data_IF_052378040317
#
_entry.id   IF_052378040317
#
_cell.length_a   1.000
_cell.length_b   1.000
_cell.length_c   1.000
_cell.angle_alpha   90.00
_cell.angle_beta   90.00
_cell.angle_gamma   90.00
#
_symmetry.space_group_name_H-M   'P 1'
#
loop_
_entity.id
_entity.type
_entity.pdbx_description
1 polymer ?
#
# COMPACT_ATOMS: atom_id res chain seq x y z
N UNK A 1 9.87 -24.01 -9.10
CA UNK A 1 11.05 -24.17 -8.09
C UNK A 1 11.74 -23.64 -6.82
N UNK A 2 10.91 -24.27 -5.88
CA UNK A 2 11.70 -23.35 -4.77
C UNK A 2 12.30 -24.36 -3.78
N UNK A 3 12.75 -23.75 -2.84
CA UNK A 3 13.88 -24.28 -1.78
C UNK A 3 12.71 -24.23 -0.91
N UNK A 4 12.75 -25.73 0.19
CA UNK A 4 11.76 -25.48 1.46
C UNK A 4 12.67 -26.27 2.24
N UNK A 5 12.81 -26.00 3.46
CA UNK A 5 13.30 -26.24 4.90
C UNK A 5 12.62 -26.85 5.58
N UNK A 6 12.52 -28.39 5.83
CA UNK A 6 11.76 -29.18 6.42
C UNK A 6 12.36 -29.57 7.87
N UNK A 7 12.15 -28.95 9.55
CA UNK A 7 12.63 -29.15 10.43
C UNK A 7 11.79 -29.97 11.18
N UNK A 8 12.03 -30.89 11.82
CA UNK A 8 11.33 -32.18 12.02
C UNK A 8 12.05 -33.56 12.70
N UNK A 9 12.00 -33.66 14.34
CA UNK A 9 12.92 -34.76 14.95
C UNK A 9 12.65 -35.95 13.85
N UNK A 10 11.65 -36.27 14.13
CA UNK A 10 10.72 -37.68 13.14
C UNK A 10 11.15 -38.11 12.00
N UNK A 11 12.22 -38.73 11.78
CA UNK A 11 12.69 -39.35 10.49
C UNK A 11 11.27 -39.83 9.02
N UNK A 12 10.15 -40.44 9.52
CA UNK A 12 8.93 -40.83 9.24
C UNK A 12 8.24 -39.41 8.21
N UNK A 13 8.08 -38.56 9.28
CA UNK A 13 7.62 -37.21 8.84
C UNK A 13 8.58 -36.20 8.16
N UNK A 14 9.37 -36.21 8.31
CA UNK A 14 11.11 -35.84 7.31
C UNK A 14 10.79 -36.54 6.07
N UNK A 15 10.74 -38.16 6.01
CA UNK A 15 10.88 -38.96 4.91
C UNK A 15 9.55 -37.76 3.90
N UNK A 16 8.32 -38.28 4.36
CA UNK A 16 7.01 -38.09 3.64
C UNK A 16 6.98 -36.70 3.21
N UNK A 17 6.99 -35.79 4.11
CA UNK A 17 7.11 -34.25 3.77
C UNK A 17 7.93 -33.95 2.36
N UNK A 18 10.08 -34.66 2.72
CA UNK A 18 10.61 -34.99 1.43
C UNK A 18 10.31 -35.49 0.32
N UNK A 19 9.80 -36.48 0.32
CA UNK A 19 8.92 -37.29 -1.00
C UNK A 19 7.70 -36.11 -1.72
N UNK A 20 7.10 -35.94 -0.87
CA UNK A 20 6.17 -35.07 -1.37
C UNK A 20 6.03 -33.52 -2.13
N UNK A 21 7.10 -33.44 -1.41
CA UNK A 21 7.60 -31.98 -1.78
C UNK A 21 8.84 -31.89 -3.11
N UNK A 22 9.82 -32.76 -3.12
CA UNK A 22 10.74 -33.47 -4.06
C UNK A 22 9.61 -33.78 -5.31
N UNK A 23 8.66 -34.67 -5.78
CA UNK A 23 7.84 -34.98 -6.62
C UNK A 23 7.12 -33.51 -7.40
N UNK A 24 7.01 -32.42 -6.37
CA UNK A 24 5.97 -31.13 -7.41
C UNK A 24 7.59 -30.89 -7.43
N UNK A 25 8.62 -31.08 -7.84
CA UNK A 25 9.79 -30.19 -8.25
C UNK A 25 10.13 -29.10 -7.91
N UNK A 26 10.03 -29.05 -5.95
CA UNK A 26 10.98 -28.41 -5.04
C UNK A 26 12.09 -29.09 -4.51
N UNK A 27 13.22 -27.98 -4.15
CA UNK A 27 14.48 -28.64 -3.68
C UNK A 27 13.87 -28.50 -2.44
N UNK A 28 14.69 -29.69 -1.90
CA UNK A 28 13.93 -30.07 -0.10
C UNK A 28 15.33 -29.97 0.93
N UNK A 29 15.64 -29.46 2.10
CA UNK A 29 16.38 -30.03 2.85
C UNK A 29 16.08 -30.12 4.20
N UNK A 30 16.45 -31.35 5.24
CA UNK A 30 15.96 -31.14 6.01
C UNK A 30 16.74 -31.04 7.51
N UNK A 31 16.17 -30.42 8.74
CA UNK A 31 17.36 -30.49 10.10
C UNK A 31 16.39 -30.83 11.20
N UNK A 32 17.38 -31.50 12.06
CA UNK A 32 16.47 -32.33 13.12
C UNK A 32 16.30 -32.26 14.10
N UNK A 33 16.45 -30.64 14.31
CA UNK A 33 15.72 -29.63 15.91
C UNK A 33 15.95 -28.89 15.40
N UNK A 34 15.02 -27.67 16.09
CA UNK A 34 15.25 -26.45 16.30
C UNK A 34 16.32 -25.58 15.67
N UNK A 35 17.32 -25.48 16.35
CA UNK A 35 18.70 -25.42 16.68
C UNK A 35 19.42 -25.62 14.81
N UNK A 36 19.73 -26.58 14.69
CA UNK A 36 19.94 -27.02 13.07
C UNK A 36 18.73 -25.97 11.87
N UNK A 37 17.68 -25.86 12.53
CA UNK A 37 16.78 -25.23 11.62
C UNK A 37 16.61 -24.09 11.52
N UNK A 38 17.24 -23.41 12.52
CA UNK A 38 17.20 -21.54 12.58
C UNK A 38 19.18 -21.66 11.77
N UNK A 39 19.93 -22.71 11.90
CA UNK A 39 21.50 -22.27 11.00
C UNK A 39 20.89 -22.14 9.40
N UNK A 40 20.29 -23.77 9.73
CA UNK A 40 19.85 -23.77 8.00
C UNK A 40 19.05 -23.09 7.40
N UNK A 41 18.02 -22.53 7.70
CA UNK A 41 17.18 -21.11 7.19
C UNK A 41 18.21 -19.77 7.18
N UNK A 42 18.97 -19.56 8.23
CA UNK A 42 20.25 -18.70 7.94
C UNK A 42 20.97 -18.67 6.64
N UNK A 43 21.65 -20.16 6.55
CA UNK A 43 22.94 -20.25 5.32
C UNK A 43 22.30 -20.44 3.93
N UNK A 44 21.03 -21.46 3.98
CA UNK A 44 20.80 -21.55 2.61
C UNK A 44 19.25 -20.85 2.32
N UNK A 45 18.68 -19.62 3.48
CA UNK A 45 17.90 -18.93 2.86
C UNK A 45 16.07 -19.32 1.90
N UNK A 46 15.71 -20.39 2.82
CA UNK A 46 14.56 -21.20 2.20
C UNK A 46 13.50 -19.83 1.92
N UNK A 47 13.23 -20.76 0.36
CA UNK A 47 11.63 -19.78 0.52
C UNK A 47 10.20 -19.93 0.89
N UNK A 48 10.61 -21.43 1.66
CA UNK A 48 9.72 -21.65 2.80
C UNK A 48 10.25 -22.58 4.36
N UNK A 49 9.97 -22.61 4.95
CA UNK A 49 10.05 -23.38 6.15
C UNK A 49 8.86 -24.53 6.54
N UNK A 50 8.93 -25.46 7.07
CA UNK A 50 7.56 -26.70 7.40
C UNK A 50 8.64 -26.50 8.93
N UNK A 51 8.08 -26.44 10.29
CA UNK A 51 8.63 -26.22 11.48
C UNK A 51 7.33 -26.83 12.38
N UNK A 52 8.61 -28.26 12.57
CA UNK A 52 7.69 -29.36 13.93
C UNK A 52 7.45 -28.32 15.18
N UNK A 53 6.62 -28.46 16.12
CA UNK A 53 6.61 -28.15 17.12
C UNK A 53 7.25 -28.94 18.25
N UNK A 54 7.49 -30.25 18.60
CA UNK A 54 7.56 -30.69 19.49
C UNK A 54 8.83 -31.63 19.12
N UNK A 55 10.06 -30.71 19.52
CA UNK A 55 11.56 -31.20 19.25
C UNK A 55 12.53 -30.78 19.85
N UNK A 56 13.72 -31.78 20.66
CA UNK A 56 14.51 -31.79 21.43
C UNK A 56 15.14 -30.26 21.55
N UNK A 57 15.76 -29.83 22.53
CA UNK A 57 16.82 -28.91 22.63
C UNK A 57 16.42 -27.59 22.52
N UNK A 58 15.52 -27.22 21.23
CA UNK A 58 14.86 -26.36 20.96
C UNK A 58 13.80 -26.51 20.03
N UNK A 59 12.50 -26.17 20.75
CA UNK A 59 11.13 -25.95 19.77
C UNK A 59 11.00 -25.54 18.88
N UNK A 60 9.65 -26.04 18.10
CA UNK A 60 9.43 -25.01 17.25
C UNK A 60 9.42 -23.68 17.07
N UNK A 61 8.47 -23.32 18.37
CA UNK A 61 7.91 -21.74 18.83
C UNK A 61 9.19 -21.22 18.98
N UNK A 62 10.37 -21.21 19.72
CA UNK A 62 11.53 -20.68 20.03
C UNK A 62 12.51 -20.68 18.28
N UNK A 63 12.08 -21.80 17.62
CA UNK A 63 12.83 -21.77 16.36
C UNK A 63 12.01 -20.58 15.26
N UNK A 64 11.06 -20.30 15.17
CA UNK A 64 10.00 -19.94 14.39
C UNK A 64 10.47 -18.51 14.96
N UNK A 65 10.60 -17.68 16.36
CA UNK A 65 10.89 -16.26 17.51
C UNK A 65 12.20 -16.27 16.23
N UNK A 66 13.44 -17.04 16.51
CA UNK A 66 14.71 -16.59 16.50
C UNK A 66 14.81 -16.86 14.84
N UNK A 67 13.84 -17.30 13.79
CA UNK A 67 13.90 -17.15 12.40
C UNK A 67 13.56 -15.70 11.90
N UNK A 68 12.12 -15.75 12.77
CA UNK A 68 11.78 -13.99 12.28
C UNK A 68 13.34 -13.28 13.21
N UNK A 69 13.95 -13.41 14.09
CA UNK A 69 14.35 -11.96 14.59
C UNK A 69 15.17 -12.06 13.04
N UNK A 70 15.83 -12.73 12.97
CA UNK A 70 16.78 -12.65 12.16
C UNK A 70 16.69 -12.20 10.24
N UNK A 71 17.12 -10.79 10.19
CA UNK A 71 16.69 -10.12 9.10
C UNK A 71 16.35 -10.49 7.85
N UNK A 72 17.53 -11.66 7.09
CA UNK A 72 17.25 -12.47 5.72
C UNK A 72 16.22 -13.25 5.78
N UNK A 73 15.56 -13.91 7.24
CA UNK A 73 14.89 -14.93 7.10
C UNK A 73 13.40 -14.49 7.76
N UNK A 74 13.47 -12.83 7.86
CA UNK A 74 11.98 -12.65 8.89
C UNK A 74 11.11 -12.84 8.12
N UNK A 75 10.86 -12.75 7.04
CA UNK A 75 9.81 -12.84 6.05
C UNK A 75 9.49 -14.84 5.38
N UNK A 76 10.23 -14.96 5.26
CA UNK A 76 10.01 -16.73 4.64
C UNK A 76 9.22 -17.05 5.64
N UNK A 77 8.04 -17.88 4.86
CA UNK A 77 6.98 -18.07 5.09
C UNK A 77 6.78 -19.40 6.06
N UNK A 78 6.47 -19.83 7.40
CA UNK A 78 6.94 -20.60 8.13
C UNK A 78 5.00 -21.06 8.47
N UNK A 79 5.18 -22.40 8.03
CA UNK A 79 3.76 -23.35 7.94
C UNK A 79 4.50 -24.43 9.48
N UNK A 80 3.85 -24.50 10.47
CA UNK A 80 4.10 -24.65 12.10
C UNK A 80 3.24 -26.09 11.83
N UNK A 81 3.51 -27.33 12.31
CA UNK A 81 3.55 -28.67 11.94
C UNK A 81 3.44 -29.03 13.69
N UNK A 82 1.93 -29.72 14.29
CA UNK A 82 1.88 -29.99 15.41
C UNK A 82 1.00 -31.15 15.57
N UNK A 83 0.99 -31.92 16.29
CA UNK A 83 0.45 -33.30 16.86
C UNK A 83 -0.70 -32.63 17.93
N UNK A 84 -0.90 -31.44 18.45
CA UNK A 84 -1.88 -30.82 18.73
C UNK A 84 -2.87 -30.32 18.32
N UNK A 85 -4.20 -30.08 17.95
CA UNK A 85 -5.17 -28.94 17.28
C UNK A 85 -6.46 -28.59 18.55
N UNK A 86 -5.57 -28.09 19.44
CA UNK A 86 -6.02 -26.99 20.13
C UNK A 86 -6.16 -25.72 19.94
N UNK A 87 -7.22 -24.82 20.25
CA UNK A 87 -7.31 -23.29 19.96
C UNK A 87 -5.61 -22.61 20.39
N UNK A 88 -5.20 -22.96 21.76
CA UNK A 88 -4.24 -22.95 23.13
C UNK A 88 -2.69 -22.61 22.00
N UNK A 89 -2.86 -23.47 21.12
CA UNK A 89 -1.73 -24.11 20.51
C UNK A 89 -1.78 -23.38 19.27
N UNK A 90 -2.58 -23.05 18.27
CA UNK A 90 -2.71 -22.62 16.94
C UNK A 90 -2.58 -21.09 17.61
N UNK A 91 -2.71 -20.70 18.55
CA UNK A 91 -2.53 -19.06 19.21
C UNK A 91 -0.47 -19.20 19.09
N UNK A 92 -0.50 -19.94 20.15
CA UNK A 92 1.03 -19.84 20.26
C UNK A 92 1.55 -19.81 18.63
N UNK A 93 1.61 -20.80 17.85
CA UNK A 93 1.97 -20.69 16.84
C UNK A 93 1.99 -19.46 16.14
N UNK A 94 0.86 -18.70 15.95
CA UNK A 94 0.98 -17.29 15.69
C UNK A 94 1.15 -16.80 16.49
N UNK A 95 1.73 -16.45 17.69
CA UNK A 95 1.83 -15.50 18.20
C UNK A 95 3.82 -15.64 18.38
N UNK A 96 4.15 -16.97 17.84
CA UNK A 96 5.65 -17.23 17.84
C UNK A 96 6.28 -16.54 16.41
N UNK A 97 4.64 -16.09 15.51
CA UNK A 97 5.23 -15.67 14.41
C UNK A 97 5.32 -16.64 12.65
N UNK A 98 4.36 -17.55 13.03
CA UNK A 98 4.02 -18.34 12.25
C UNK A 98 3.16 -17.81 11.23
N UNK A 99 3.10 -18.20 10.17
CA UNK A 99 2.15 -18.39 9.02
C UNK A 99 0.80 -19.03 8.80
N UNK A 100 1.29 -19.68 8.98
CA UNK A 100 0.32 -21.03 9.00
C UNK A 100 0.39 -22.23 9.88
N UNK A 101 -0.43 -22.98 10.08
CA UNK A 101 -0.31 -24.49 10.89
C UNK A 101 -0.81 -25.44 10.42
N UNK A 102 -0.35 -26.22 10.88
CA UNK A 102 -1.13 -28.02 10.19
C UNK A 102 -1.08 -29.11 11.13
N UNK A 103 -2.05 -29.70 11.48
CA UNK A 103 -1.98 -31.08 12.69
C UNK A 103 -1.79 -32.48 11.88
N UNK A 104 -1.02 -32.85 12.94
CA UNK A 104 -0.27 -33.94 12.28
C UNK A 104 -1.80 -35.24 13.13
N UNK A 105 -1.86 -36.12 12.31
CA UNK A 105 -1.30 -36.54 11.27
C UNK A 105 -2.11 -35.77 9.69
N UNK A 106 -1.46 -35.22 9.05
CA UNK A 106 -1.66 -34.67 7.41
C UNK A 106 -1.85 -35.04 6.32
N UNK A 107 -2.44 -35.19 5.29
CA UNK A 107 -2.25 -35.67 3.79
C UNK A 107 -1.71 -34.57 3.56
N UNK A 108 -0.92 -35.64 2.60
CA UNK A 108 -0.20 -34.87 1.17
C UNK A 108 -0.59 -34.12 0.74
N UNK A 109 -1.91 -34.49 0.24
CA UNK A 109 -2.91 -33.08 -0.46
C UNK A 109 -2.80 -31.64 0.02
N UNK A 110 -2.67 -32.07 1.08
CA UNK A 110 -2.67 -30.74 1.74
C UNK A 110 -2.18 -29.86 2.03
N UNK A 111 -0.52 -30.54 2.82
CA UNK A 111 0.47 -30.17 2.48
C UNK A 111 0.84 -29.00 1.21
N UNK A 112 1.04 -29.75 0.05
CA UNK A 112 0.88 -29.38 -1.26
C UNK A 112 0.25 -28.27 -1.20
N UNK A 113 -1.40 -28.34 -1.05
CA UNK A 113 -1.82 -27.36 -0.76
C UNK A 113 -1.78 -25.92 -0.02
N UNK A 114 -1.59 -25.99 1.12
CA UNK A 114 -0.40 -25.08 1.54
C UNK A 114 0.65 -24.27 1.43
N UNK A 115 1.36 -25.16 1.36
CA UNK A 115 2.65 -24.74 0.96
C UNK A 115 2.90 -24.15 -0.64
N UNK A 116 1.80 -24.54 -1.78
CA UNK A 116 1.76 -23.62 -2.89
C UNK A 116 1.10 -22.60 -2.76
N UNK A 117 0.15 -22.29 -1.88
CA UNK A 117 -0.05 -20.67 -1.74
C UNK A 117 0.35 -20.13 -0.72
N UNK A 118 1.73 -20.59 -0.10
CA UNK A 118 2.38 -19.45 1.02
C UNK A 118 3.59 -19.35 -0.21
N UNK A 119 4.29 -20.08 -1.34
CA UNK A 119 5.24 -20.04 -1.84
C UNK A 119 4.09 -18.72 -3.07
N UNK A 120 3.16 -19.38 -3.67
CA UNK A 120 2.24 -17.92 -4.47
C UNK A 120 2.48 -16.76 -4.17
N UNK A 121 2.34 -16.56 -2.47
CA UNK A 121 1.81 -15.37 -1.54
C UNK A 121 3.04 -14.95 -2.09
N UNK A 122 4.35 -15.52 -1.47
CA UNK A 122 5.61 -14.99 -1.20
C UNK A 122 6.31 -14.29 -2.74
N UNK A 123 5.64 -15.19 -3.82
CA UNK A 123 6.14 -14.58 -5.33
C UNK A 123 5.45 -13.46 -5.77
N UNK A 124 4.33 -13.53 -5.17
CA UNK A 124 3.24 -12.08 -5.84
C UNK A 124 3.76 -11.30 -4.72
N UNK A 125 4.41 -11.03 -3.43
CA UNK A 125 4.77 -10.05 -3.00
C UNK A 125 5.80 -9.10 -4.09
N UNK A 126 5.65 -7.82 -4.02
CA UNK A 126 6.18 -6.90 -5.39
C UNK A 126 7.45 -7.57 -5.26
N UNK A 127 8.48 -7.96 -6.17
CA UNK A 127 10.09 -7.86 -6.71
C UNK A 127 10.52 -6.63 -6.53
N UNK A 128 10.94 -6.47 -5.16
CA UNK A 128 11.97 -5.07 -5.33
C UNK A 128 12.02 -4.45 -3.86
N UNK A 129 11.84 -5.86 -2.68
CA UNK A 129 12.04 -4.91 -1.36
C UNK A 129 13.44 -5.92 -1.02
N UNK A 130 14.31 -5.34 -0.95
CA UNK A 130 15.53 -6.11 -0.14
C UNK A 130 15.63 -6.02 1.52
N UNK A 131 15.81 -7.20 1.80
CA UNK A 131 15.84 -7.36 3.33
C UNK A 131 16.04 -6.33 4.38
N UNK A 132 15.49 -5.89 4.81
CA UNK A 132 15.97 -5.17 5.79
C UNK A 132 15.38 -3.55 6.59
N UNK A 133 13.92 -3.93 6.72
CA UNK A 133 13.00 -3.36 8.12
C UNK A 133 12.05 -3.80 8.40
N UNK A 134 11.09 -4.02 9.76
CA UNK A 134 9.90 -3.89 9.62
C UNK A 134 9.34 -2.86 9.00
N UNK A 135 8.20 -3.46 8.00
CA UNK A 135 7.90 -2.53 6.86
C UNK A 135 6.67 -1.60 7.74
N UNK A 136 7.61 -0.26 8.04
CA UNK A 136 6.04 0.78 8.52
C UNK A 136 4.83 0.66 7.43
N UNK A 137 3.51 0.32 8.22
CA UNK A 137 1.89 0.07 7.57
C UNK A 137 2.77 1.31 6.42
N UNK A 138 1.94 1.43 5.13
CA UNK A 138 2.36 2.05 3.94
C UNK A 138 1.36 3.24 4.23
N UNK A 139 2.41 4.31 3.44
CA UNK A 139 1.55 5.97 3.78
C UNK A 139 0.42 6.12 2.86
N UNK A 140 -0.83 6.51 3.69
CA UNK A 140 -1.61 7.04 3.22
C UNK A 140 -1.89 8.63 2.95
N UNK A 141 -2.61 8.90 1.89
CA UNK A 141 -2.39 10.54 1.34
C UNK A 141 -3.57 10.50 0.97
N UNK A 142 -4.15 10.92 1.55
CA UNK A 142 -5.93 11.23 1.02
C UNK A 142 -5.69 12.97 0.30
N UNK A 143 -6.84 12.75 -0.62
CA UNK A 143 -7.07 13.98 -1.36
C UNK A 143 -8.71 14.23 -1.05
N UNK A 144 -8.68 14.85 0.19
CA UNK A 144 -10.16 15.38 0.09
C UNK A 144 -10.47 16.65 0.49
N UNK A 145 -12.07 17.25 -0.05
CA UNK A 145 -12.42 18.97 -0.20
C UNK A 145 -14.14 18.29 -0.10
N UNK A 146 -14.75 19.00 0.70
CA UNK A 146 -16.37 19.35 0.78
C UNK A 146 -17.25 19.82 -0.35
N UNK A 147 -15.95 20.52 -1.03
CA UNK A 147 -16.69 20.88 -2.41
C UNK A 147 -16.57 20.17 -3.63
N UNK A 148 -17.06 19.74 -4.56
CA UNK A 148 -16.99 19.52 -6.07
C UNK A 148 -16.43 20.50 -6.71
N UNK A 149 -15.85 20.24 -7.95
CA UNK A 149 -15.16 21.04 -8.91
C UNK A 149 -13.38 21.57 -8.11
N UNK A 150 -12.97 21.31 -6.70
CA UNK A 150 -11.54 21.85 -6.56
C UNK A 150 -10.49 21.22 -6.73
N UNK A 151 -10.74 20.54 -7.63
CA UNK A 151 -9.34 19.18 -8.40
C UNK A 151 -9.27 18.33 -7.67
N UNK A 152 -9.63 17.40 -6.68
CA UNK A 152 -9.26 16.39 -5.83
C UNK A 152 -8.91 15.01 -6.54
N UNK A 153 -9.56 14.87 -7.46
CA UNK A 153 -9.32 13.67 -8.37
C UNK A 153 -8.22 13.82 -9.42
N UNK A 154 -7.93 15.08 -9.68
CA UNK A 154 -6.59 15.61 -10.67
C UNK A 154 -5.78 15.65 -9.81
N UNK A 155 -5.65 16.21 -8.72
CA UNK A 155 -4.58 16.35 -7.61
C UNK A 155 -4.55 15.05 -7.32
N UNK A 156 -5.30 13.51 -6.98
CA UNK A 156 -5.06 12.30 -6.45
C UNK A 156 -4.49 11.52 -7.86
N UNK A 157 -4.86 11.95 -8.64
CA UNK A 157 -4.40 11.14 -9.97
C UNK A 157 -2.47 11.44 -10.23
N UNK A 158 -2.52 13.05 -10.51
CA UNK A 158 -1.16 13.40 -10.20
C UNK A 158 -0.16 12.69 -9.40
N UNK A 159 -0.59 13.19 -8.63
CA UNK A 159 0.26 12.67 -6.96
C UNK A 159 0.67 11.28 -7.11
N UNK A 160 -0.33 10.42 -7.38
CA UNK A 160 -0.03 8.55 -7.51
C UNK A 160 0.81 8.84 -8.02
N UNK A 161 0.69 9.56 -9.60
CA UNK A 161 1.93 9.39 -10.82
C UNK A 161 3.30 9.35 -10.69
N UNK A 162 3.67 11.34 -9.95
CA UNK A 162 3.94 11.46 -9.74
C UNK A 162 5.20 10.84 -8.33
N UNK A 163 4.23 10.67 -7.82
CA UNK A 163 4.78 9.01 -6.39
C UNK A 163 5.91 8.03 -6.84
N UNK A 164 4.49 7.41 -7.72
CA UNK A 164 5.60 6.40 -8.30
C UNK A 164 6.39 6.53 -9.06
N UNK A 165 6.60 7.45 -10.11
CA UNK A 165 8.14 7.84 -11.46
C UNK A 165 9.07 8.32 -10.44
N UNK A 166 8.74 9.45 -8.90
CA UNK A 166 9.96 10.00 -8.18
C UNK A 166 10.41 8.47 -7.88
N UNK A 167 9.83 7.98 -7.62
CA UNK A 167 10.68 6.75 -6.24
C UNK A 167 10.72 5.71 -6.68
N UNK A 168 9.96 4.70 -7.77
CA UNK A 168 10.07 3.63 -8.08
C UNK A 168 9.30 2.95 -7.38
N UNK A 169 8.59 2.89 -6.43
CA UNK A 169 8.25 2.12 -5.01
C UNK A 169 6.91 2.02 -5.66
N UNK A 170 6.33 0.69 -5.19
CA UNK A 170 4.65 0.23 -5.46
C UNK A 170 4.07 1.20 -5.11
N UNK A 171 2.89 1.86 -6.11
CA UNK A 171 2.11 3.27 -5.39
C UNK A 171 1.20 2.84 -6.04
N UNK A 172 -0.46 3.29 -5.25
CA UNK A 172 -1.85 2.34 -5.35
C UNK A 172 -2.60 4.08 -5.50
N UNK A 173 -3.39 4.32 -6.38
CA UNK A 173 -4.18 4.83 -6.18
C UNK A 173 -5.77 4.55 -6.05
N UNK A 174 -6.56 5.06 -4.70
CA UNK A 174 -7.78 4.48 -4.66
C UNK A 174 -8.77 5.33 -5.05
N UNK A 175 -9.66 5.11 -5.91
CA UNK A 175 -11.27 5.74 -6.20
C UNK A 175 -12.06 5.29 -4.80
N UNK A 176 -12.50 6.72 -3.80
CA UNK A 176 -13.26 6.14 -3.16
C UNK A 176 -14.31 6.89 -3.61
N UNK A 177 -14.28 7.81 -4.55
CA UNK A 177 -15.78 8.39 -5.19
C UNK A 177 -16.36 7.20 -5.27
N UNK A 178 -17.19 6.85 -4.62
CA UNK A 178 -18.21 5.16 -4.76
C UNK A 178 -19.39 5.75 -5.68
N UNK A 179 -19.48 6.89 -6.10
CA UNK A 179 -20.57 7.32 -6.66
C UNK A 179 -19.98 7.93 -8.20
N UNK A 180 -20.10 7.83 -8.81
CA UNK A 180 -19.70 8.63 -10.46
C UNK A 180 -18.24 8.68 -9.91
N UNK A 181 -17.07 8.35 -9.70
CA UNK A 181 -15.35 7.97 -9.56
C UNK A 181 -15.22 7.88 -11.02
N UNK A 182 -13.77 8.93 -10.85
CA UNK A 182 -13.15 9.15 -12.32
C UNK A 182 -11.60 8.82 -12.17
N UNK A 183 -11.01 8.17 -11.61
CA UNK A 183 -9.90 8.38 -11.11
C UNK A 183 -9.43 7.13 -12.32
N UNK A 184 -10.13 5.88 -12.80
CA UNK A 184 -9.91 5.42 -13.88
C UNK A 184 -9.67 5.95 -15.43
N UNK A 185 -10.82 6.75 -15.32
CA UNK A 185 -10.49 7.94 -16.71
C UNK A 185 -9.43 8.48 -16.66
N UNK A 186 -9.10 9.33 -15.74
CA UNK A 186 -8.02 9.90 -15.66
C UNK A 186 -6.73 9.85 -15.82
N UNK A 187 -6.88 8.20 -15.75
CA UNK A 187 -5.43 7.32 -15.72
C UNK A 187 -5.86 6.67 -17.35
N UNK A 188 -6.87 6.92 -18.27
CA UNK A 188 -6.79 5.66 -19.18
C UNK A 188 -6.89 4.53 -19.15
N UNK A 189 -7.26 3.93 -17.97
CA UNK A 189 -7.31 2.33 -17.69
C UNK A 189 -8.78 2.07 -17.87
N UNK A 190 -9.11 0.75 -18.43
CA UNK A 190 -9.97 -0.11 -18.30
C UNK A 190 -10.82 -0.07 -16.70
N UNK A 191 -11.96 0.42 -15.88
CA UNK A 191 -12.57 0.59 -14.78
C UNK A 191 -13.58 -1.26 -15.06
N UNK A 192 -12.58 -2.46 -15.47
CA UNK A 192 -13.21 -3.76 -15.24
C UNK A 192 -13.53 -4.47 -14.20
N UNK A 193 -12.59 -3.58 -12.98
CA UNK A 193 -12.99 -4.13 -11.92
C UNK A 193 -12.66 -3.39 -10.96
N UNK A 194 -13.40 -3.37 -10.01
CA UNK A 194 -13.83 -2.40 -9.31
C UNK A 194 -13.93 -2.34 -7.24
N UNK A 195 -14.18 -1.59 -6.54
CA UNK A 195 -14.56 -1.65 -4.91
C UNK A 195 -15.49 -2.34 -4.97
N UNK A 196 -16.53 -2.60 -5.65
CA UNK A 196 -17.65 -3.40 -5.62
C UNK A 196 -17.97 -4.80 -6.49
N UNK A 197 -16.94 -4.97 -6.91
CA UNK A 197 -16.64 -6.56 -7.77
C UNK A 197 -15.63 -6.93 -6.39
N UNK A 198 -14.82 -6.37 -5.26
CA UNK A 198 -14.32 -6.66 -4.51
C UNK A 198 -15.45 -6.98 -3.17
N UNK A 199 -16.26 -5.88 -2.83
CA UNK A 199 -17.47 -6.42 -1.81
C UNK A 199 -18.34 -7.20 -2.38
N UNK A 200 -18.53 -7.97 -3.42
CA UNK A 200 -18.95 -9.47 -3.69
C UNK A 200 -18.70 -10.23 -2.82
N UNK A 201 -17.64 -10.16 -2.35
CA UNK A 201 -16.96 -11.57 -0.89
C UNK A 201 -16.82 -10.78 0.47
N UNK A 202 -17.71 -11.64 1.44
CA UNK A 202 -17.21 -11.08 2.32
C UNK A 202 -15.69 -10.14 3.18
N UNK A 203 -15.63 -9.42 3.88
CA UNK A 203 -14.04 -8.70 4.32
C UNK A 203 -13.87 -9.64 5.04
N UNK A 204 -13.71 -10.49 5.89
CA UNK A 204 -12.76 -11.73 6.31
C UNK A 204 -12.39 -12.91 5.52
N UNK A 205 -13.22 -12.79 4.65
CA UNK A 205 -12.57 -13.49 2.99
C UNK A 205 -11.13 -12.71 2.33
N UNK A 206 -11.04 -11.75 2.33
CA UNK A 206 -9.95 -10.68 1.96
C UNK A 206 -8.24 -11.26 1.98
N UNK A 207 -7.70 -11.32 1.55
CA UNK A 207 -6.20 -11.66 1.21
C UNK A 207 -5.94 -10.74 0.04
N UNK A 208 -4.15 -10.97 0.54
CA UNK A 208 -3.34 -10.05 -0.61
C UNK A 208 -3.85 -10.65 -1.96
N UNK A 209 -4.22 -11.89 -2.48
CA UNK A 209 -4.19 -12.44 -3.83
C UNK A 209 -5.64 -11.75 -4.34
N UNK A 210 -6.59 -12.14 -3.49
CA UNK A 210 -7.76 -11.17 -4.04
C UNK A 210 -8.31 -10.19 -3.72
N UNK A 211 -7.11 -8.78 -2.98
CA UNK A 211 -7.24 -7.79 -3.19
C UNK A 211 -6.67 -7.33 -4.61
N UNK A 212 -5.51 -7.70 -4.50
CA UNK A 212 -4.58 -7.48 -5.69
C UNK A 212 -5.05 -7.79 -7.15
N UNK A 213 -5.72 -9.23 -7.34
CA UNK A 213 -6.98 -8.93 -8.60
C UNK A 213 -7.82 -8.11 -9.04
N UNK A 214 -8.54 -6.81 -8.22
CA UNK A 214 -8.73 -6.29 -8.31
C UNK A 214 -8.11 -4.75 -8.69
N UNK A 215 -6.67 -4.54 -8.24
CA UNK A 215 -6.29 -3.53 -8.76
C UNK A 215 -5.66 -3.61 -10.13
N UNK A 216 -5.81 -2.68 -11.18
CA UNK A 216 -5.37 -2.24 -12.33
C UNK A 216 -4.30 -1.53 -12.97
N UNK A 217 -3.13 -2.32 -13.56
CA UNK A 217 -2.00 -1.30 -13.65
C UNK A 217 -1.78 -0.33 -14.69
N UNK A 218 -1.54 0.80 -14.33
CA UNK A 218 -1.23 1.80 -15.27
C UNK A 218 0.25 1.96 -15.40
N UNK A 219 0.22 2.25 -16.79
CA UNK A 219 1.86 2.52 -17.61
C UNK A 219 2.98 3.13 -16.92
N UNK A 220 2.17 4.27 -15.95
CA UNK A 220 3.40 5.02 -14.85
C UNK A 220 3.70 3.97 -13.63
N UNK A 221 3.67 2.85 -13.26
CA UNK A 221 3.76 1.80 -12.61
C UNK A 221 2.90 2.17 -11.08
N UNK A 222 1.74 2.99 -11.22
CA UNK A 222 0.52 2.88 -10.56
C UNK A 222 -0.44 1.86 -10.26
N UNK A 223 -0.95 1.58 -9.71
CA UNK A 223 -2.08 0.64 -9.19
C UNK A 223 -3.63 1.07 -9.43
N UNK A 224 -4.32 1.16 -10.13
CA UNK A 224 -5.71 1.83 -9.17
C UNK A 224 -6.71 0.76 -8.85
N UNK A 225 -7.18 0.71 -7.87
CA UNK A 225 -8.72 0.28 -7.23
C UNK A 225 -9.96 1.32 -7.82
N UNK A 226 -10.42 0.89 -8.95
CA UNK A 226 -11.63 1.87 -9.58
C UNK A 226 -12.45 1.65 -8.66
N UNK A 227 -13.52 2.97 -8.14
CA UNK A 227 -14.83 2.82 -8.25
C UNK A 227 -15.97 2.33 -8.93
N UNK A 228 -16.65 1.94 -8.55
CA UNK A 228 -17.81 1.14 -9.12
C UNK A 228 -18.55 1.72 -10.49
N UNK A 229 -18.60 1.26 -11.39
CA UNK A 229 -19.20 1.82 -12.75
C UNK A 229 -20.43 2.01 -12.93
N UNK A 230 -21.26 0.86 -12.14
CA UNK A 230 -22.92 1.63 -11.41
C UNK A 230 -23.21 2.11 -10.61
N UNK A 231 -23.38 3.11 -10.67
CA UNK A 231 -24.11 4.17 -9.08
C UNK A 231 -24.95 2.97 -8.04
N UNK A 232 -25.48 1.89 -8.47
CA UNK A 232 -26.16 1.41 -7.82
C UNK A 232 -25.54 0.41 -6.95
N UNK A 233 -24.04 0.14 -7.48
CA UNK A 233 -23.58 -0.80 -6.85
C UNK A 233 -22.50 -0.52 -5.91
N UNK A 234 -22.15 1.16 -5.56
CA UNK A 234 -22.03 1.73 -4.56
C UNK A 234 -22.19 1.17 -3.26
N UNK A 235 -23.06 1.23 -3.16
CA UNK A 235 -24.07 0.65 -1.48
C UNK A 235 -23.57 -1.06 -1.28
N UNK A 236 -22.62 -1.43 -2.21
CA UNK A 236 -22.56 -2.79 -1.55
C UNK A 236 -21.12 -2.84 -0.94
N UNK A 237 -20.38 -1.28 -0.87
CA UNK A 237 -19.29 -0.99 -0.53
C UNK A 237 -19.30 -0.22 0.53
N UNK A 238 -19.12 -0.93 2.42
CA UNK A 238 -19.39 -0.44 3.46
C UNK A 238 -18.39 0.12 4.06
N UNK A 239 -17.81 0.31 5.53
CA UNK A 239 -16.58 0.65 5.82
C UNK A 239 -15.63 -0.37 6.53
N UNK A 240 -16.16 -1.81 6.66
CA UNK A 240 -15.71 -3.09 6.81
C UNK A 240 -14.95 -3.29 5.42
N UNK A 241 -15.30 -3.21 4.68
CA UNK A 241 -14.67 -3.52 3.30
C UNK A 241 -13.48 -2.98 2.80
N UNK A 242 -13.79 -1.55 3.75
CA UNK A 242 -12.86 -0.34 2.92
C UNK A 242 -11.61 -0.98 4.10
N UNK A 243 -11.97 -0.98 5.76
CA UNK A 243 -10.76 -1.52 6.25
C UNK A 243 -10.03 -2.69 6.06
N UNK A 244 -10.98 -3.72 6.06
CA UNK A 244 -10.15 -5.03 5.70
C UNK A 244 -9.18 -4.67 4.46
N UNK A 245 -9.37 -4.40 3.59
CA UNK A 245 -8.95 -3.93 2.22
C UNK A 245 -7.47 -3.03 2.43
N UNK A 246 -8.23 -1.90 3.47
CA UNK A 246 -6.85 -0.68 3.75
C UNK A 246 -5.87 -1.56 4.66
N UNK A 247 -5.98 -2.81 5.44
CA UNK A 247 -5.27 -3.21 6.05
C UNK A 247 -4.28 -4.03 5.37
N UNK A 248 -4.47 -4.88 4.47
CA UNK A 248 -3.83 -5.41 3.30
C UNK A 248 -3.39 -4.75 2.64
N UNK A 249 -3.83 -3.60 1.83
CA UNK A 249 -3.15 -2.95 0.56
C UNK A 249 -1.74 -2.06 1.89
N UNK A 250 -2.03 -1.17 2.73
CA UNK A 250 -0.67 -0.93 3.79
C UNK A 250 0.52 -1.60 3.87
N UNK A 251 0.03 -3.04 4.70
CA UNK A 251 1.08 -3.77 4.32
C UNK A 251 1.69 -4.37 3.22
N UNK A 252 1.22 -4.07 1.87
CA UNK A 252 1.84 -4.56 0.62
C UNK A 252 2.12 -3.06 -0.30
N UNK A 253 2.04 -2.03 0.11
CA UNK A 253 1.94 -0.88 -1.01
C UNK A 253 2.96 0.14 0.04
N UNK A 254 3.40 0.64 -0.48
CA UNK A 254 4.42 1.80 0.33
C UNK A 254 3.88 3.11 0.43
N UNK A 255 2.83 3.53 -0.88
CA UNK A 255 2.17 5.02 -1.15
C UNK A 255 0.58 4.32 -1.64
N UNK A 256 0.01 5.03 -0.78
CA UNK A 256 -1.37 4.93 -1.15
C UNK A 256 -2.15 6.46 -1.12
N UNK A 257 -2.30 6.31 -2.36
CA UNK A 257 -3.30 8.29 -2.72
C UNK A 257 -4.78 7.76 -2.70
N UNK A 258 -5.37 8.46 -1.63
CA UNK A 258 -7.02 8.11 -1.90
C UNK A 258 -7.60 9.10 -2.56
N UNK A 259 -7.91 8.95 -3.49
CA UNK A 259 -9.17 10.43 -3.99
C UNK A 259 -10.59 9.86 -3.16
N UNK A 260 -10.97 11.06 -2.35
CA UNK A 260 -12.29 11.01 -1.65
C UNK A 260 -13.71 11.86 -1.87
N UNK A 261 -14.64 11.22 -1.54
CA UNK A 261 -15.68 12.08 -1.61
C UNK A 261 -15.75 13.16 -0.96
N UNK A 262 -16.81 13.89 -1.64
CA UNK A 262 -17.00 15.06 -0.56
C UNK A 262 -17.81 15.53 0.42
N UNK A 263 -17.49 14.03 1.90
CA UNK A 263 -18.33 13.70 2.89
C UNK A 263 -17.93 13.19 3.69
N UNK A 264 -18.59 12.83 5.27
CA UNK A 264 -17.80 12.58 5.97
C UNK A 264 -18.28 11.01 6.61
N UNK A 265 -18.87 10.39 5.68
CA UNK A 265 -19.39 8.83 5.66
C UNK A 265 -18.29 7.46 6.25
N UNK A 266 -19.10 7.01 6.73
CA UNK A 266 -18.11 6.00 7.01
C UNK A 266 -17.13 5.10 6.61
N UNK A 267 -17.51 5.11 5.23
CA UNK A 267 -16.31 4.57 3.99
C UNK A 267 -15.35 5.37 3.80
N UNK A 268 -15.43 7.05 3.80
CA UNK A 268 -14.43 8.20 3.69
C UNK A 268 -13.68 8.55 5.22
N UNK A 269 -14.36 8.61 6.35
CA UNK A 269 -13.69 8.34 7.18
C UNK A 269 -12.75 7.18 7.75
N UNK A 270 -12.83 5.79 7.30
CA UNK A 270 -12.49 4.68 7.64
C UNK A 270 -11.00 4.66 6.76
N UNK A 271 -11.07 6.06 5.83
CA UNK A 271 -9.64 5.87 5.11
C UNK A 271 -9.49 7.28 5.58
N UNK A 272 -9.96 8.28 5.83
CA UNK A 272 -9.03 9.51 6.39
C UNK A 272 -9.03 8.92 8.16
N UNK A 273 -8.89 8.53 8.77
CA UNK A 273 -8.67 7.66 9.99
C UNK A 273 -7.03 6.98 10.33
N UNK A 274 -6.63 6.53 8.73
CA UNK A 274 -5.56 5.84 8.46
C UNK A 274 -4.50 6.62 7.78
N UNK A 275 -5.00 7.85 7.26
CA UNK A 275 -4.04 8.98 6.15
C UNK A 275 -3.28 9.80 7.42
N UNK A 276 -1.73 9.56 7.08
CA UNK A 276 -0.75 10.02 7.36
C UNK A 276 -0.71 11.83 7.06
N UNK A 277 -1.56 12.09 6.06
CA UNK A 277 -1.78 13.33 5.41
C UNK A 277 -2.69 13.54 4.78
N UNK A 278 -3.48 14.70 4.96
CA UNK A 278 -4.83 14.80 3.93
C UNK A 278 -4.06 15.93 3.39
N UNK A 279 -4.54 15.94 1.59
CA UNK A 279 -4.72 17.49 1.55
C UNK A 279 -5.97 17.62 0.81
N UNK A 280 -6.49 19.41 1.53
CA UNK A 280 -7.35 19.76 0.92
C UNK A 280 -7.37 20.95 -0.25
N UNK A 281 -7.83 20.50 -1.44
CA UNK A 281 -7.65 21.21 -2.53
C UNK A 281 -8.62 22.18 -2.19
N UNK A 282 -8.46 23.48 -2.42
CA UNK A 282 -9.93 24.40 -2.43
C UNK A 282 -9.21 25.58 -3.67
N UNK A 283 -10.36 26.63 -4.40
CA UNK A 283 -10.15 27.49 -4.78
C UNK A 283 -10.60 28.62 -4.28
N UNK A 284 -9.89 30.06 -5.01
CA UNK A 284 -9.90 31.49 -3.84
C UNK A 284 -10.99 32.18 -4.32
N UNK A 285 -12.24 30.87 -3.73
CA UNK A 285 -13.72 32.25 -3.84
C UNK A 285 -13.93 31.95 -2.31
N UNK A 286 -14.88 32.65 -1.70
CA UNK A 286 -15.81 32.58 -0.50
C UNK A 286 -16.35 31.32 0.02
N UNK A 287 -16.77 30.71 -1.17
CA UNK A 287 -17.93 29.35 -0.61
C UNK A 287 -16.83 28.33 -0.45
N UNK A 288 -16.00 28.36 -1.38
CA UNK A 288 -14.74 27.18 -1.02
C UNK A 288 -13.99 27.49 0.03
N UNK A 289 -13.88 28.36 0.54
CA UNK A 289 -13.25 28.80 1.52
C UNK A 289 -14.16 28.50 3.05
N UNK A 290 -14.88 28.84 2.86
CA UNK A 290 -16.03 28.34 3.61
C UNK A 290 -16.41 26.85 4.40
N UNK A 291 -16.10 25.98 2.91
CA UNK A 291 -16.29 24.72 2.77
C UNK A 291 -15.18 24.19 3.85
N UNK A 292 -13.85 24.78 3.58
CA UNK A 292 -12.50 24.53 4.10
C UNK A 292 -12.65 24.42 5.82
N UNK A 293 -13.40 25.50 6.17
CA UNK A 293 -13.47 26.08 7.43
C UNK A 293 -14.50 25.12 7.92
N UNK A 294 -15.24 25.01 7.48
CA UNK A 294 -16.57 23.76 7.93
C UNK A 294 -15.52 22.46 8.10
N UNK A 295 -15.07 22.18 6.97
CA UNK A 295 -13.79 20.37 7.12
C UNK A 295 -13.16 21.04 8.28
N UNK A 296 -12.22 22.15 8.50
CA UNK A 296 -11.31 22.14 9.25
C UNK A 296 -11.71 21.80 11.39
N UNK A 297 -13.54 22.38 11.26
CA UNK A 297 -14.43 22.63 12.10
C UNK A 297 -14.41 20.89 12.99
N UNK A 298 -15.26 20.31 11.62
CA UNK A 298 -15.19 18.74 11.41
C UNK A 298 -13.56 17.91 12.14
N UNK A 299 -12.67 18.19 11.47
CA UNK A 299 -11.51 17.73 11.69
C UNK A 299 -11.23 17.94 13.20
N UNK A 300 -11.26 19.40 13.56
CA UNK A 300 -10.84 19.78 15.04
C UNK A 300 -11.65 18.80 16.13
N UNK A 301 -12.86 18.35 15.55
CA UNK A 301 -14.43 17.85 16.45
C UNK A 301 -13.80 16.26 16.64
N UNK A 302 -13.03 15.61 16.04
CA UNK A 302 -12.63 13.99 15.31
C UNK A 302 -11.32 13.78 15.75
N UNK A 303 -10.78 15.47 16.47
CA UNK A 303 -9.24 15.16 16.83
C UNK A 303 -8.47 14.42 16.24
N UNK A 304 -8.73 15.42 14.63
CA UNK A 304 -7.28 14.66 14.10
C UNK A 304 -6.33 16.27 14.37
N UNK A 305 -4.82 15.45 13.70
CA UNK A 305 -4.17 16.47 14.19
C UNK A 305 -3.61 17.67 13.27
N UNK A 306 -3.36 19.14 13.61
CA UNK A 306 -3.72 20.09 12.82
C UNK A 306 -2.28 20.28 11.58
N UNK A 307 -1.67 19.59 12.08
CA UNK A 307 -0.15 18.98 11.22
C UNK A 307 -0.59 17.95 9.84
N UNK A 308 -1.62 16.96 10.12
CA UNK A 308 -1.78 16.12 9.19
C UNK A 308 -2.31 16.86 7.95
N UNK A 309 -3.25 17.98 7.79
CA UNK A 309 -4.09 18.52 7.12
C UNK A 309 -3.60 19.96 6.56
N UNK A 310 -3.19 19.23 5.45
CA UNK A 310 -2.77 20.39 4.47
C UNK A 310 -3.63 21.18 3.32
N UNK A 311 -3.52 22.61 3.53
CA UNK A 311 -4.33 23.36 2.98
C UNK A 311 -3.30 23.53 0.96
N UNK A 312 -4.19 23.21 -0.24
CA UNK A 312 -4.14 23.35 -1.34
C UNK A 312 -4.82 24.38 -2.14
N UNK A 313 -4.18 25.95 -2.16
CA UNK A 313 -5.20 26.66 -3.25
C UNK A 313 -4.47 26.18 -4.40
N UNK A 314 -5.69 25.96 -5.20
CA UNK A 314 -5.91 25.47 -6.59
C UNK A 314 -6.72 26.68 -7.40
N UNK A 315 -6.03 27.50 -7.95
CA UNK A 315 -6.66 28.61 -8.90
C UNK A 315 -7.02 28.00 -10.18
N UNK A 316 -8.72 27.82 -9.81
CA UNK A 316 -9.78 27.28 -10.77
C UNK A 316 -9.67 28.63 -12.05
N UNK A 317 -9.73 29.79 -11.58
CA UNK A 317 -9.63 30.60 -12.64
C UNK A 317 -8.49 31.97 -12.85
N UNK A 318 -8.61 32.37 -13.38
CA UNK A 318 -7.64 33.38 -13.94
C UNK A 318 -8.09 35.04 -12.86
N UNK A 319 -6.76 35.41 -12.02
CA UNK A 319 -6.71 36.70 -11.38
C UNK A 319 -7.62 37.22 -10.31
N UNK A 320 -9.07 36.18 -9.99
CA UNK A 320 -10.37 37.15 -9.09
C UNK A 320 -10.15 36.66 -8.10
N UNK A 321 -9.38 35.92 -7.65
CA UNK A 321 -9.93 35.11 -6.57
C UNK A 321 -8.72 36.40 -5.35
N UNK A 322 -10.00 35.75 -3.63
CA UNK A 322 -8.76 36.54 -2.50
C UNK A 322 -7.66 36.28 -2.63
N UNK A 323 -6.49 37.15 -2.19
CA UNK A 323 -5.26 36.76 -2.29
C UNK A 323 -4.95 35.85 -0.67
N UNK A 324 -4.08 35.24 -0.71
CA UNK A 324 -3.59 34.14 0.17
C UNK A 324 -3.11 34.16 1.81
N UNK A 325 -2.80 35.59 1.74
CA UNK A 325 -3.11 36.14 3.06
C UNK A 325 -4.22 36.09 3.80
N UNK A 326 -4.96 37.04 2.86
CA UNK A 326 -6.57 37.11 3.74
C UNK A 326 -7.26 35.64 4.05
N UNK A 327 -6.57 34.99 2.92
CA UNK A 327 -7.36 33.34 2.90
C UNK A 327 -6.57 32.68 4.58
N UNK A 328 -5.38 32.98 4.48
CA UNK A 328 -4.41 32.03 5.36
C UNK A 328 -5.03 32.89 6.81
N UNK A 329 -5.47 34.12 6.95
CA UNK A 329 -6.19 34.80 8.07
C UNK A 329 -7.30 34.39 8.62
N UNK A 330 -8.62 34.11 7.65
CA UNK A 330 -9.54 33.56 7.48
C UNK A 330 -9.59 32.20 8.46
N UNK A 331 -9.13 31.31 7.90
CA UNK A 331 -8.59 30.12 7.87
C UNK A 331 -8.18 29.83 9.36
N UNK A 332 -7.09 30.61 9.88
CA UNK A 332 -5.61 30.80 10.47
C UNK A 332 -4.95 29.33 10.21
N UNK A 333 -5.24 29.02 9.18
CA UNK A 333 -3.87 28.32 9.00
C UNK A 333 -3.33 28.36 7.33
N UNK A 334 -2.16 28.07 7.57
CA UNK A 334 -1.31 28.51 6.26
C UNK A 334 -1.84 27.54 5.21
N UNK A 335 -1.49 28.16 3.52
CA UNK A 335 -1.54 27.17 2.66
C UNK A 335 0.17 26.93 2.08
N UNK A 336 -0.21 25.36 2.01
CA UNK A 336 1.13 24.77 2.04
C UNK A 336 1.94 24.55 0.69
N UNK A 337 0.76 24.46 -0.42
CA UNK A 337 1.12 24.44 -1.78
C UNK A 337 -0.11 25.36 -2.90
N UNK A 338 0.22 26.35 -3.55
CA UNK A 338 -0.51 27.40 -4.55
C UNK A 338 -0.28 26.24 -6.20
N UNK A 339 -1.36 25.94 -6.61
CA UNK A 339 -1.16 25.83 -7.91
C UNK A 339 -1.77 26.94 -8.69
N UNK A 340 -1.03 26.85 -9.92
CA UNK A 340 -1.24 27.60 -11.01
C UNK A 340 -2.39 27.46 -11.48
N UNK A 341 -3.12 28.54 -12.07
CA UNK A 341 -4.06 27.97 -13.11
C UNK A 341 -3.43 28.01 -14.50
N UNK A 342 -3.90 26.83 -14.91
CA UNK A 342 -3.75 26.23 -16.64
C UNK A 342 -4.98 25.29 -17.25
N UNK A 343 -5.94 26.11 -17.45
CA UNK A 343 -7.29 25.82 -17.66
C UNK A 343 -6.97 24.58 -18.87
N UNK A 344 -6.61 24.94 -20.04
CA UNK A 344 -6.03 24.33 -21.06
C UNK A 344 -5.63 23.19 -21.34
N UNK A 345 -4.40 23.01 -20.44
CA UNK A 345 -3.48 21.83 -20.08
C UNK A 345 -4.05 21.25 -19.25
N UNK A 346 -4.94 21.76 -18.19
CA UNK A 346 -5.89 20.72 -17.17
C UNK A 346 -7.35 19.87 -18.46
N UNK A 347 -7.57 20.45 -19.19
CA UNK A 347 -8.71 19.86 -20.03
C UNK A 347 -7.82 19.11 -21.23
N UNK A 348 -6.81 19.20 -21.54
CA UNK A 348 -5.96 18.17 -22.26
C UNK A 348 -5.81 17.18 -21.49
N UNK A 349 -5.18 17.27 -20.72
CA UNK A 349 -4.69 16.23 -19.30
C UNK A 349 -6.00 15.29 -19.39
N UNK A 350 -6.82 15.56 -18.80
CA UNK A 350 -7.98 14.59 -18.64
C UNK A 350 -8.48 14.53 -19.31
N UNK A 351 -9.11 14.80 -20.65
CA UNK A 351 -9.45 14.46 -22.44
C UNK A 351 -8.81 13.27 -22.36
N UNK A 352 -7.21 13.01 -22.33
CA UNK A 352 -6.46 12.17 -22.62
C UNK A 352 -6.79 11.00 -21.62
N UNK A 353 -6.69 11.14 -20.63
CA UNK A 353 -6.62 10.24 -19.46
C UNK A 353 -5.43 10.09 -19.04
N UNK A 354 -4.48 11.63 -19.19
CA UNK A 354 -2.65 11.49 -19.08
C UNK A 354 -2.72 12.59 -18.05
N UNK A 355 -2.61 12.25 -16.39
CA UNK A 355 -2.25 13.54 -15.58
C UNK A 355 -1.06 14.43 -16.41
N UNK A 356 -1.04 15.15 -15.45
CA UNK A 356 -0.24 16.29 -15.94
C UNK A 356 1.54 16.17 -15.21
N UNK A 357 1.39 15.03 -14.42
CA UNK A 357 2.81 14.92 -14.43
C UNK A 357 3.16 13.72 -14.80
N UNK A 358 2.61 12.96 -16.13
CA UNK A 358 2.59 11.73 -17.07
C UNK A 358 3.08 12.55 -18.70
N UNK A 359 1.90 13.55 -18.54
CA UNK A 359 2.01 14.29 -19.91
C UNK A 359 2.95 15.74 -20.53
N UNK A 360 3.02 16.69 -19.51
CA UNK A 360 3.44 17.79 -19.09
C UNK A 360 4.16 17.97 -17.92
N UNK A 361 5.17 17.31 -17.66
CA UNK A 361 5.94 17.08 -16.74
C UNK A 361 6.61 18.62 -16.44
N UNK A 362 7.03 18.97 -17.31
CA UNK A 362 7.95 20.59 -17.44
C UNK A 362 7.15 21.68 -17.36
N UNK A 363 5.48 21.67 -17.44
CA UNK A 363 4.86 22.94 -17.25
C UNK A 363 4.61 23.51 -15.73
N UNK A 364 4.59 24.72 -15.55
CA UNK A 364 4.32 24.65 -14.31
C UNK A 364 3.47 24.10 -13.20
N UNK A 365 2.42 23.69 -13.84
CA UNK A 365 1.65 22.85 -12.93
C UNK A 365 2.51 21.45 -12.67
N UNK A 366 2.63 20.89 -13.75
CA UNK A 366 3.84 19.74 -13.52
C UNK A 366 4.57 19.33 -12.42
N UNK A 367 5.64 21.03 -12.86
CA UNK A 367 6.93 21.02 -12.08
C UNK A 367 5.77 21.54 -10.11
N UNK A 368 5.27 22.20 -9.94
CA UNK A 368 4.80 21.85 -8.93
C UNK A 368 4.49 20.58 -7.72
N UNK A 369 3.40 20.12 -9.19
CA UNK A 369 2.92 18.62 -8.20
C UNK A 369 4.35 17.85 -7.90
N UNK A 370 5.36 17.76 -8.89
CA UNK A 370 6.51 16.59 -9.00
C UNK A 370 7.34 17.53 -7.53
N UNK A 371 7.44 18.15 -7.56
CA UNK A 371 8.34 19.25 -6.38
C UNK A 371 7.27 18.73 -4.89
N UNK A 372 6.32 19.26 -4.97
CA UNK A 372 5.28 19.10 -3.86
C UNK A 372 5.36 17.58 -3.55
N UNK A 373 4.99 16.64 -4.57
CA UNK A 373 4.55 14.86 -3.89
C UNK A 373 6.30 15.01 -3.37
N UNK A 374 7.32 15.39 -3.88
CA UNK A 374 9.26 14.85 -3.60
C UNK A 374 8.92 15.50 -2.07
N UNK A 375 8.79 16.91 -2.03
CA UNK A 375 8.64 17.65 -0.73
C UNK A 375 7.93 16.71 0.48
N UNK A 376 6.72 16.50 0.28
CA UNK A 376 5.91 16.23 1.15
C UNK A 376 6.34 14.38 1.57
N UNK A 377 6.71 13.41 0.75
CA UNK A 377 7.30 12.19 0.57
C UNK A 377 8.76 12.34 1.66
N UNK A 378 9.34 13.23 1.42
CA UNK A 378 10.62 13.31 2.64
C UNK A 378 10.37 14.06 3.71
N UNK A 379 8.97 14.64 4.09
CA UNK A 379 9.16 14.94 5.59
C UNK A 379 8.48 14.12 6.19
N UNK A 380 7.39 13.17 5.48
CA UNK A 380 6.61 12.66 6.19
C UNK A 380 6.92 10.75 5.69
N UNK A 381 7.28 10.44 5.38
CA UNK A 381 7.97 9.22 5.06
C UNK A 381 9.41 8.72 5.42
N UNK A 382 9.58 9.55 6.03
CA UNK A 382 11.18 9.21 6.32
C UNK A 382 12.36 9.17 5.48
N UNK A 383 12.12 9.23 4.43
CA UNK A 383 12.92 9.05 2.93
C UNK A 383 13.08 7.89 2.18
N UNK A 384 11.87 7.65 1.37
CA UNK A 384 12.07 6.70 0.89
C UNK A 384 13.33 6.80 -0.10
N UNK A 385 14.26 5.57 0.19
CA UNK A 385 15.38 5.52 -0.48
C UNK A 385 15.12 4.63 -2.07
N UNK A 386 15.73 5.24 -2.71
CA UNK A 386 15.37 4.37 -4.13
C UNK A 386 16.87 4.08 -4.39
N UNK A 387 17.65 2.82 -5.01
CA UNK A 387 18.52 2.33 -4.98
C UNK A 387 19.37 2.91 -6.31
N UNK A 388 18.27 3.42 -7.29
CA UNK A 388 18.52 3.59 -8.18
C UNK A 388 17.86 5.13 -8.78
N UNK A 389 18.07 5.89 -8.75
CA UNK A 389 17.41 7.13 -8.87
C UNK A 389 16.54 7.05 -10.30
N UNK A 390 15.35 7.16 -10.27
CA UNK A 390 14.38 7.66 -11.46
C UNK A 390 14.59 8.89 -12.57
N UNK A 391 14.33 9.21 -13.55
CA UNK A 391 14.63 10.60 -14.24
C UNK A 391 13.43 11.18 -13.37
N UNK A 392 12.67 11.06 -12.65
CA UNK A 392 12.23 11.64 -12.08
C UNK A 392 12.21 12.13 -11.24
N UNK A 393 13.15 11.48 -9.89
CA UNK A 393 13.98 12.28 -9.12
C UNK A 393 14.81 13.12 -9.52
N UNK A 394 15.50 12.51 -10.23
CA UNK A 394 16.62 13.54 -10.93
C UNK A 394 16.54 14.90 -11.28
N UNK A 395 15.15 14.87 -11.85
CA UNK A 395 14.50 16.39 -12.51
C UNK A 395 14.13 17.24 -10.96
N UNK A 396 13.44 16.72 -10.09
CA UNK A 396 13.60 16.99 -8.86
C UNK A 396 14.62 17.66 -8.19
N UNK A 397 14.98 16.56 -7.94
CA UNK A 397 16.66 16.65 -6.93
C UNK A 397 17.46 18.06 -7.74
N UNK A 398 17.42 18.13 -8.93
CA UNK A 398 18.10 19.35 -9.44
C UNK A 398 17.77 20.65 -8.97
N UNK A 399 16.12 20.50 -9.01
CA UNK A 399 15.85 21.94 -8.83
C UNK A 399 15.78 21.87 -7.36
N UNK A 400 15.76 21.46 -6.88
CA UNK A 400 15.83 21.42 -5.34
C UNK A 400 17.20 21.43 -4.41
N UNK A 401 18.20 21.76 -5.45
CA UNK A 401 19.49 22.15 -5.23
C UNK A 401 20.41 21.28 -4.24
N UNK A 402 20.12 19.74 -4.24
CA UNK A 402 20.62 18.68 -4.10
C UNK A 402 21.38 17.99 -4.98
N UNK A 403 22.92 17.60 -4.41
CA UNK A 403 23.40 16.71 -5.19
C UNK A 403 23.20 15.40 -5.39
N UNK A 404 23.35 14.38 -7.10
CA UNK A 404 22.57 13.52 -6.93
C UNK A 404 23.53 12.76 -5.79
N UNK A 405 22.89 11.23 -4.87
CA UNK A 405 23.76 10.21 -4.46
C UNK A 405 24.87 9.71 -5.22
N UNK A 406 26.08 10.14 -4.77
CA UNK A 406 27.52 9.20 -5.57
C UNK A 406 27.08 8.10 -5.88
N UNK A 407 27.08 7.73 -6.80
CA UNK A 407 28.21 6.27 -7.22
C UNK A 407 29.01 5.78 -5.73
N UNK A 408 28.65 5.46 -5.34
CA UNK A 408 29.91 4.30 -3.95
C UNK A 408 30.39 3.23 -5.01
N UNK A 409 31.90 3.61 -5.02
CA UNK A 409 32.88 2.40 -5.88
C UNK A 409 32.37 1.69 -5.39
#
# INVERSE_FOLDING_TARGET
MARILVVDDTPISVQLMNLTLTKQGHEVRSADNGAQGVAAAKEWRPDLVIMDVMMPEMDGYEATRRIRANTPTALTPIIVVTAQDTLEEKMAAFEAGADDYMSKPFEPVELIARVEVHLKRAQLAPSGLGPGRPKAAGFVLACFSLRGGSGVSTLASSLAVSLAQTWSQPTLLLDMVLVGGHAALLLNVPASRSWADMAGSPPEEFDAAYVNQHLIAHQSGVRVLPSPVHVREAELVNPEHVKAALDILQANYDLLVADLPHDFRDTTLAVLDRSAVILMPFSPELASIRSVAAALEVFQALEYAPEQIRLILNWTFPKSGLPPPEIEKALKKKIDLTLSYDRDLLIRSINKGEPVTLGEVTSPLGVQLEDYAYALTREVAGGLASDTPSDAWRRVAQRSGKPSPSKKA
#
